data_IF_555455339690
#
_entry.id   IF_555455339690
#
_cell.length_a   1.000
_cell.length_b   1.000
_cell.length_c   1.000
_cell.angle_alpha   90.00
_cell.angle_beta   90.00
_cell.angle_gamma   90.00
#
_symmetry.space_group_name_H-M   'P 1'
#
loop_
_entity.id
_entity.type
_entity.pdbx_description
1 polymer ?
#
# COMPACT_ATOMS: atom_id res chain seq x y z
N UNK A 1 10.53 -2.28 -22.06
CA UNK A 1 11.08 -0.70 -20.46
C UNK A 1 12.51 -0.55 -20.50
N UNK A 2 13.16 -1.80 -20.70
CA UNK A 2 14.38 -2.05 -20.99
C UNK A 2 15.25 -0.83 -21.53
N UNK A 3 14.72 0.27 -22.53
CA UNK A 3 15.52 1.45 -23.34
C UNK A 3 15.80 2.35 -22.61
N UNK A 4 14.65 2.67 -21.52
CA UNK A 4 14.90 3.98 -20.59
C UNK A 4 15.29 4.20 -19.21
N UNK A 5 16.22 2.30 -19.05
CA UNK A 5 17.02 2.44 -17.59
C UNK A 5 17.89 3.21 -18.08
N UNK A 6 18.93 3.61 -19.03
CA UNK A 6 20.41 4.44 -19.31
C UNK A 6 19.98 5.88 -18.60
N UNK A 7 19.11 6.33 -18.44
CA UNK A 7 18.51 7.68 -18.36
C UNK A 7 18.56 7.92 -16.86
N UNK A 8 17.75 6.61 -15.90
CA UNK A 8 17.70 6.87 -14.39
C UNK A 8 18.57 6.02 -13.60
N UNK A 9 19.80 4.84 -14.04
CA UNK A 9 21.26 5.04 -13.47
C UNK A 9 22.10 5.57 -13.08
N UNK A 10 23.32 5.87 -11.91
CA UNK A 10 23.82 6.40 -11.66
C UNK A 10 24.71 6.78 -12.54
N UNK A 11 24.30 8.23 -12.97
CA UNK A 11 25.13 8.98 -13.83
C UNK A 11 24.39 9.67 -15.01
N UNK A 12 22.95 9.02 -14.58
CA UNK A 12 22.01 10.36 -15.46
C UNK A 12 21.15 11.38 -14.58
N UNK A 13 20.58 12.63 -15.89
CA UNK A 13 20.20 13.59 -15.20
C UNK A 13 18.83 13.55 -14.54
N UNK A 14 17.68 12.07 -14.54
CA UNK A 14 17.11 11.74 -13.54
C UNK A 14 17.09 10.77 -12.78
N UNK A 15 18.77 10.83 -12.17
CA UNK A 15 18.85 9.78 -10.91
C UNK A 15 18.16 9.77 -10.04
N UNK A 16 17.85 10.97 -9.80
CA UNK A 16 16.71 10.99 -8.66
C UNK A 16 15.74 10.28 -8.20
N UNK A 17 14.85 9.89 -9.56
CA UNK A 17 13.87 9.19 -9.67
C UNK A 17 14.17 7.85 -9.66
N UNK A 18 15.21 7.29 -9.77
CA UNK A 18 15.37 5.61 -10.15
C UNK A 18 14.92 4.69 -8.87
N UNK A 19 15.00 5.20 -7.41
CA UNK A 19 14.11 4.29 -6.89
C UNK A 19 12.62 3.96 -6.95
N UNK A 20 11.93 5.19 -7.60
CA UNK A 20 10.51 5.23 -7.56
C UNK A 20 10.53 4.25 -9.25
N UNK A 21 10.94 4.11 -9.97
CA UNK A 21 11.00 3.61 -11.26
C UNK A 21 11.21 2.24 -11.12
N UNK A 22 12.11 2.21 -10.17
CA UNK A 22 12.40 0.97 -9.95
C UNK A 22 11.73 -0.01 -8.77
N UNK A 23 10.79 0.95 -7.73
CA UNK A 23 9.92 0.36 -7.11
C UNK A 23 8.07 -0.38 -7.95
N UNK A 24 8.18 0.75 -9.18
CA UNK A 24 7.26 0.47 -10.35
C UNK A 24 7.44 -0.77 -10.99
N UNK A 25 8.89 -0.92 -11.61
CA UNK A 25 8.85 -1.94 -12.40
C UNK A 25 9.34 -3.06 -11.64
N UNK A 26 9.89 -2.95 -10.64
CA UNK A 26 9.85 -4.65 -9.37
C UNK A 26 8.61 -4.84 -8.54
N UNK A 27 7.33 -3.86 -8.81
CA UNK A 27 5.54 -4.48 -8.43
C UNK A 27 5.32 -5.37 -9.95
N UNK A 28 5.73 -5.15 -10.75
CA UNK A 28 5.08 -5.74 -11.67
C UNK A 28 6.10 -6.85 -12.31
N UNK A 29 7.18 -7.06 -12.41
CA UNK A 29 8.24 -7.70 -12.95
C UNK A 29 9.23 -8.92 -11.38
N UNK A 30 8.70 -10.08 -11.48
CA UNK A 30 9.67 -11.13 -11.07
C UNK A 30 11.30 -10.86 -11.32
N UNK A 31 12.15 -10.48 -9.84
CA UNK A 31 13.98 -10.31 -10.04
C UNK A 31 13.99 -11.90 -10.22
N UNK A 32 14.91 -11.36 -11.60
CA UNK A 32 15.85 -12.40 -12.58
C UNK A 32 17.16 -12.72 -11.85
N UNK A 33 17.18 -12.48 -11.09
CA UNK A 33 18.59 -12.82 -10.27
C UNK A 33 18.61 -14.52 -9.34
N UNK A 34 19.75 -14.99 -10.29
CA UNK A 34 19.97 -16.39 -9.38
C UNK A 34 21.38 -16.84 -8.54
N UNK A 35 21.15 -17.26 -7.43
CA UNK A 35 22.42 -17.12 -6.40
C UNK A 35 22.86 -17.86 -6.94
N UNK A 36 24.75 -17.06 -7.81
CA UNK A 36 25.78 -18.10 -8.20
C UNK A 36 26.77 -18.65 -7.17
N UNK A 37 26.43 -18.12 -5.86
CA UNK A 37 27.20 -18.90 -4.86
C UNK A 37 26.54 -19.48 -3.93
N UNK A 38 27.30 -20.67 -3.30
CA UNK A 38 27.10 -21.62 -1.95
C UNK A 38 26.29 -20.62 -0.95
N UNK A 39 25.00 -20.59 -0.67
CA UNK A 39 24.71 -20.25 0.99
C UNK A 39 24.55 -21.34 1.67
N UNK A 40 24.53 -21.21 3.10
CA UNK A 40 24.92 -21.88 4.35
C UNK A 40 22.85 -22.46 4.29
N UNK A 41 21.92 -21.64 4.15
CA UNK A 41 20.18 -21.89 4.23
C UNK A 41 20.16 -21.25 2.66
N UNK A 42 19.10 -21.78 1.81
CA UNK A 42 18.28 -21.42 1.15
C UNK A 42 17.00 -21.49 1.26
N UNK A 43 16.62 -20.60 1.28
CA UNK A 43 15.31 -20.22 1.40
C UNK A 43 14.04 -19.89 -0.15
N UNK A 44 13.27 -20.42 0.07
CA UNK A 44 12.01 -20.30 -0.86
C UNK A 44 11.25 -18.89 -0.66
N UNK A 45 11.31 -18.17 0.41
CA UNK A 45 10.31 -17.08 0.66
C UNK A 45 11.32 -16.25 0.26
N UNK A 46 10.25 -15.85 -1.18
CA UNK A 46 10.33 -14.15 -1.53
C UNK A 46 9.67 -13.31 -1.02
N UNK A 47 10.04 -12.04 -0.19
CA UNK A 47 9.44 -10.96 0.86
C UNK A 47 8.36 -10.79 -0.53
N UNK A 48 8.63 -9.99 -1.68
CA UNK A 48 7.90 -9.55 -2.04
C UNK A 48 6.18 -10.44 -2.63
N UNK A 49 6.52 -11.71 -2.95
CA UNK A 49 5.42 -12.59 -2.91
C UNK A 49 4.68 -12.29 -1.27
N UNK A 50 5.24 -12.39 -0.28
CA UNK A 50 4.52 -12.42 0.69
C UNK A 50 3.76 -11.34 0.82
N UNK A 51 4.81 -10.32 0.50
CA UNK A 51 3.83 -8.89 0.78
C UNK A 51 3.09 -8.69 -0.29
N UNK A 52 2.85 -9.02 -1.29
CA UNK A 52 1.19 -9.16 -2.28
C UNK A 52 0.35 -9.98 -1.41
N UNK A 53 0.41 -11.00 -1.05
CA UNK A 53 -0.46 -11.95 -0.36
C UNK A 53 -1.24 -11.31 0.43
N UNK A 54 -0.11 -10.62 1.57
CA UNK A 54 -0.84 -9.95 2.68
C UNK A 54 -1.87 -8.48 2.08
N UNK A 55 -1.45 -7.96 0.99
CA UNK A 55 -2.48 -6.65 0.43
C UNK A 55 -3.68 -7.48 -0.24
N UNK A 56 -3.77 -8.71 -0.82
CA UNK A 56 -4.62 -9.60 -1.01
C UNK A 56 -5.23 -9.54 0.07
N UNK A 57 -4.99 -10.40 0.99
CA UNK A 57 -5.43 -10.45 1.96
C UNK A 57 -6.57 -9.48 3.13
N UNK A 58 -5.80 -8.13 2.73
CA UNK A 58 -6.65 -6.97 3.95
C UNK A 58 -7.64 -6.52 2.80
N UNK A 59 -7.91 -6.74 1.24
CA UNK A 59 -8.95 -6.18 0.81
C UNK A 59 -10.10 -6.45 1.64
N UNK A 60 -10.28 -7.93 1.57
CA UNK A 60 -11.87 -8.04 2.21
C UNK A 60 -11.93 -7.58 3.34
N UNK A 61 -10.89 -7.70 4.06
CA UNK A 61 -11.48 -6.67 5.67
C UNK A 61 -11.45 -5.12 5.20
N UNK A 62 -10.83 -4.92 4.51
CA UNK A 62 -11.18 -2.78 3.98
C UNK A 62 -12.54 -3.10 3.82
N UNK A 63 -13.11 -3.52 2.96
CA UNK A 63 -14.24 -4.04 2.01
C UNK A 63 -15.45 -3.83 3.31
N UNK A 64 -15.33 -5.13 4.12
CA UNK A 64 -16.12 -5.32 5.71
C UNK A 64 -16.10 -4.08 6.19
N UNK A 65 -14.77 -3.38 6.79
CA UNK A 65 -14.51 -2.14 7.83
C UNK A 65 -15.24 -0.66 6.35
N UNK A 66 -15.18 -0.69 5.54
CA UNK A 66 -16.18 0.50 5.04
C UNK A 66 -17.89 0.07 5.20
N UNK A 67 -18.20 -1.40 4.87
CA UNK A 67 -18.78 -1.44 5.00
C UNK A 67 -19.92 -0.84 6.62
N UNK A 68 -18.58 -1.48 7.56
CA UNK A 68 -19.34 -1.47 8.98
C UNK A 68 -19.24 0.14 9.77
N UNK A 69 -18.32 0.53 8.93
CA UNK A 69 -18.23 2.15 9.37
C UNK A 69 -19.18 2.62 8.69
N UNK A 70 -19.75 2.47 7.63
CA UNK A 70 -21.57 2.92 7.06
C UNK A 70 -22.51 2.98 7.81
N UNK A 71 -21.96 1.25 8.48
CA UNK A 71 -23.95 0.58 9.09
C UNK A 71 -24.35 1.42 10.53
N UNK A 72 -22.75 1.76 10.95
CA UNK A 72 -22.59 2.55 12.31
C UNK A 72 -23.36 3.76 11.99
N UNK A 73 -23.16 4.19 11.18
CA UNK A 73 -23.76 5.38 11.40
C UNK A 73 -24.98 5.76 10.93
N UNK A 74 -25.91 4.86 10.31
CA UNK A 74 -27.01 4.86 10.03
C UNK A 74 -27.90 3.91 10.96
N UNK A 75 -27.18 3.14 11.85
CA UNK A 75 -27.88 3.19 12.68
C UNK A 75 -27.85 4.15 13.97
N UNK A 76 -26.89 4.67 14.21
CA UNK A 76 -27.09 6.19 14.75
C UNK A 76 -27.61 7.66 14.43
N UNK A 77 -27.82 7.45 13.25
CA UNK A 77 -28.55 8.71 12.68
C UNK A 77 -29.91 8.96 12.77
N UNK A 78 -30.41 7.16 11.83
CA UNK A 78 -31.78 7.09 11.64
C UNK A 78 -32.85 6.20 12.41
N UNK A 79 -33.86 6.30 12.06
CA UNK A 79 -35.02 5.32 12.79
C UNK A 79 -34.17 3.99 12.69
N UNK A 80 -34.46 2.94 13.62
CA UNK A 80 -33.67 1.27 12.95
C UNK A 80 -34.75 0.59 11.65
N UNK A 81 -35.55 1.25 11.75
CA UNK A 81 -36.96 0.80 10.51
C UNK A 81 -36.51 0.77 9.23
N UNK A 82 -35.56 2.18 8.89
CA UNK A 82 -35.48 2.83 7.21
C UNK A 82 -33.94 2.49 7.13
N UNK A 83 -33.25 1.04 7.54
CA UNK A 83 -31.74 1.14 6.95
C UNK A 83 -31.97 1.61 5.59
N UNK A 84 -30.47 2.07 4.93
CA UNK A 84 -30.82 2.27 3.74
C UNK A 84 -30.24 1.10 2.88
N UNK A 85 -30.32 1.05 1.94
CA UNK A 85 -30.11 -0.33 1.05
C UNK A 85 -28.35 -0.51 0.89
N UNK A 86 -27.76 -1.83 1.03
CA UNK A 86 -26.57 -2.09 1.38
C UNK A 86 -25.42 -1.24 0.60
N UNK A 87 -25.72 -0.42 -0.87
CA UNK A 87 -24.85 0.47 -1.54
C UNK A 87 -24.59 1.90 -1.15
N UNK A 88 -25.99 1.88 -0.09
CA UNK A 88 -25.77 3.51 0.43
C UNK A 88 -25.22 3.55 1.96
N UNK A 89 -25.21 2.29 2.03
CA UNK A 89 -24.47 2.21 3.81
C UNK A 89 -22.91 1.90 3.43
N UNK A 90 -22.32 1.25 2.13
CA UNK A 90 -21.22 0.96 1.75
C UNK A 90 -20.63 2.29 1.16
N UNK A 91 -21.43 3.19 0.71
CA UNK A 91 -21.14 3.85 -0.12
C UNK A 91 -20.50 5.69 0.61
N UNK A 92 -21.76 5.62 1.75
CA UNK A 92 -20.95 6.57 2.93
C UNK A 92 -19.34 6.21 3.85
N UNK A 93 -19.55 4.91 3.84
CA UNK A 93 -18.05 4.03 4.17
C UNK A 93 -16.99 4.20 3.72
N UNK A 94 -17.09 4.00 2.45
CA UNK A 94 -16.08 3.65 1.70
C UNK A 94 -15.23 5.65 1.24
N UNK A 95 -17.08 6.49 1.38
CA UNK A 95 -15.93 8.03 1.36
C UNK A 95 -15.62 8.37 2.53
N UNK A 96 -15.96 7.82 3.46
CA UNK A 96 -14.80 8.39 4.92
C UNK A 96 -13.86 7.48 5.38
N UNK A 97 -13.98 6.02 4.79
CA UNK A 97 -12.55 5.68 4.83
C UNK A 97 -11.32 6.05 4.10
N UNK A 98 -11.58 6.59 2.67
CA UNK A 98 -10.81 6.94 1.24
C UNK A 98 -9.86 8.02 1.61
N UNK A 99 -10.51 8.68 2.41
CA UNK A 99 -9.39 9.95 2.50
C UNK A 99 -8.09 9.44 3.61
N UNK A 100 -8.72 8.45 4.65
CA UNK A 100 -7.66 7.38 5.15
C UNK A 100 -6.82 7.12 4.60
N UNK A 101 -6.88 5.88 3.74
CA UNK A 101 -6.38 5.07 3.10
C UNK A 101 -5.41 6.05 2.09
N UNK A 102 -5.92 7.01 1.75
CA UNK A 102 -4.78 8.44 0.79
C UNK A 102 -4.01 8.81 1.83
N UNK A 103 -4.04 9.12 2.67
CA UNK A 103 -3.14 10.24 3.54
C UNK A 103 -2.27 8.77 4.16
N UNK A 104 -2.70 8.27 4.86
CA UNK A 104 -1.37 7.20 4.82
C UNK A 104 -0.92 6.96 3.92
N UNK A 105 -1.05 6.21 2.66
CA UNK A 105 -0.26 5.90 1.61
C UNK A 105 0.76 7.45 1.35
N UNK A 106 0.06 8.29 0.82
CA UNK A 106 0.94 9.60 0.39
C UNK A 106 1.81 9.79 1.37
N UNK A 107 1.62 10.43 2.93
CA UNK A 107 2.54 10.82 4.14
C UNK A 107 3.79 9.69 4.31
N UNK A 108 3.14 8.26 4.11
CA UNK A 108 4.26 7.34 4.23
C UNK A 108 5.05 6.90 3.79
N UNK A 109 4.74 6.88 2.03
CA UNK A 109 5.51 6.82 1.06
C UNK A 109 6.31 8.00 1.16
N UNK A 110 5.85 9.24 0.95
CA UNK A 110 6.44 10.31 1.01
C UNK A 110 7.79 10.52 1.65
N UNK A 111 7.69 10.46 3.19
CA UNK A 111 8.52 10.13 3.82
C UNK A 111 9.65 8.80 4.00
N UNK A 112 9.27 8.13 3.65
CA UNK A 112 10.18 6.62 3.14
C UNK A 112 10.95 6.61 1.89
N UNK A 113 10.16 7.13 0.76
CA UNK A 113 11.20 7.71 -0.38
C UNK A 113 11.72 8.94 -0.04
N UNK A 114 12.07 9.58 0.42
CA UNK A 114 12.72 10.66 1.41
C UNK A 114 13.72 10.27 1.75
N UNK A 115 13.31 9.42 2.77
CA UNK A 115 14.44 9.20 3.77
C UNK A 115 15.64 8.52 3.14
N UNK A 116 15.15 7.16 1.92
CA UNK A 116 15.48 6.03 1.58
C UNK A 116 16.22 6.97 0.46
N UNK A 117 15.88 8.09 -0.12
CA UNK A 117 16.84 9.08 -1.19
C UNK A 117 18.06 9.58 -0.38
N UNK A 118 17.89 9.84 0.65
CA UNK A 118 19.13 10.55 1.54
C UNK A 118 20.10 9.86 2.19
N UNK A 119 20.03 8.39 2.32
CA UNK A 119 20.04 7.76 2.64
C UNK A 119 20.72 6.24 1.72
N UNK A 120 20.43 6.92 0.13
CA UNK A 120 21.07 6.16 -0.62
C UNK A 120 20.78 4.73 -0.44
N UNK A 121 19.62 4.31 0.21
CA UNK A 121 19.12 2.85 0.29
C UNK A 121 17.94 2.60 -0.65
N UNK A 122 17.70 1.13 -0.82
CA UNK A 122 16.62 0.59 -1.79
C UNK A 122 15.12 0.88 -0.88
N UNK A 123 14.33 1.11 -1.30
CA UNK A 123 12.77 1.28 -0.92
C UNK A 123 12.73 0.20 -0.41
N UNK A 124 11.92 -0.21 1.02
CA UNK A 124 11.57 -1.30 0.96
C UNK A 124 9.99 -1.63 0.80
N UNK A 125 9.75 -2.64 0.24
CA UNK A 125 8.41 -2.61 0.18
C UNK A 125 7.33 -3.20 0.88
N UNK A 126 7.78 -3.16 2.18
CA UNK A 126 7.48 -3.12 3.87
C UNK A 126 6.23 -1.60 3.54
N UNK A 127 6.12 -1.10 3.01
CA UNK A 127 5.22 0.21 3.39
C UNK A 127 4.28 0.53 2.53
N UNK A 128 3.59 -0.79 1.69
CA UNK A 128 2.81 -0.72 0.94
C UNK A 128 1.82 -1.65 1.60
N UNK A 129 2.02 -2.32 2.38
CA UNK A 129 1.77 -3.37 3.39
C UNK A 129 1.09 -2.34 4.16
N UNK A 130 1.84 -1.87 5.17
CA UNK A 130 2.01 -0.81 6.43
C UNK A 130 0.91 -0.15 6.20
N UNK A 131 1.20 0.95 4.82
CA UNK A 131 -0.08 1.76 4.81
C UNK A 131 -1.40 1.05 4.14
N UNK A 132 -1.96 0.23 3.62
CA UNK A 132 -2.81 -0.50 4.18
C UNK A 132 -3.32 -0.88 5.53
N UNK A 133 -2.69 -1.40 6.36
CA UNK A 133 -3.12 -1.69 7.87
C UNK A 133 -3.14 -0.33 8.44
N UNK A 134 -2.72 0.73 8.47
CA UNK A 134 -2.64 2.02 9.03
C UNK A 134 -4.77 1.95 9.42
N UNK A 135 -4.93 2.38 8.06
CA UNK A 135 -6.33 2.75 7.84
C UNK A 135 -7.51 1.79 8.61
N UNK A 136 -6.94 0.15 8.45
CA UNK A 136 -7.73 -0.49 9.57
C UNK A 136 -7.53 -0.87 10.91
N UNK A 137 -6.12 -0.67 11.21
CA UNK A 137 -6.43 -0.37 12.78
C UNK A 137 -7.29 0.80 13.49
N UNK A 138 -6.72 1.93 12.92
CA UNK A 138 -7.53 3.25 13.58
C UNK A 138 -8.82 3.41 13.15
N UNK A 139 -9.22 4.35 14.34
CA UNK A 139 -10.71 4.53 13.92
C UNK A 139 -11.24 5.49 13.12
N UNK A 140 -12.19 5.51 11.88
CA UNK A 140 -12.69 5.98 10.97
C UNK A 140 -12.78 7.68 11.39
N UNK A 141 -13.11 8.01 12.63
CA UNK A 141 -13.16 9.32 13.27
C UNK A 141 -11.81 10.46 13.42
N UNK A 142 -10.95 9.77 13.25
CA UNK A 142 -10.00 10.17 13.28
C UNK A 142 -9.46 11.63 12.51
N UNK A 143 -9.20 12.85 13.12
CA UNK A 143 -9.16 13.99 12.22
C UNK A 143 -8.12 14.35 11.18
N UNK A 144 -7.95 13.86 10.33
CA UNK A 144 -6.77 14.20 9.27
C UNK A 144 -6.33 15.29 8.85
#
# INVERSE_FOLDING_TARGET
>A
MEKIKPSFSKGGRLAFLHSTFDAFETFLMVPGTVTGKGSHIRDCNDLKRVMIVVVIALVPCLLFGMYNSGLQHYLTTGPRADLPGFFSVFWYGFLKVLPLVIVSYVVGLGIEFTIAQVRGHQVNEGYLVTGMLIPLIVPVTIPL
#
